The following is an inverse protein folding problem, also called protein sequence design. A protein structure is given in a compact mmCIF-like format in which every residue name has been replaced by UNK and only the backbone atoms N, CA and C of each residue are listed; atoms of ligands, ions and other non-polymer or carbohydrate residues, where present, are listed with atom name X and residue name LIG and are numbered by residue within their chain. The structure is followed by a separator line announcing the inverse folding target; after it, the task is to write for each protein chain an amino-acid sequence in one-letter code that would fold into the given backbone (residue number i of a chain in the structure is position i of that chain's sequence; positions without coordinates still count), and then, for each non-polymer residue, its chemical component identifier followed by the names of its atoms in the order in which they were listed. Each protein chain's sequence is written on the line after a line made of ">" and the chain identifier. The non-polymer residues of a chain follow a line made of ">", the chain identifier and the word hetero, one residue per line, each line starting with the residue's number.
data_IF_600706380736
#
_entry.id   IF_600706380736
#
_cell.length_a   1.000
_cell.length_b   1.000
_cell.length_c   1.000
_cell.angle_alpha   90.00
_cell.angle_beta   90.00
_cell.angle_gamma   90.00
#
_symmetry.space_group_name_H-M   'P 1'
#
loop_
_entity.id
_entity.type
_entity.pdbx_description
1 polymer ?
#
# COMPACT_ATOMS: atom_id res chain seq x y z
N UNK A 1 21.36 -64.10 -26.99
CA UNK A 1 21.70 -63.64 -25.33
C UNK A 1 20.73 -62.95 -23.98
N UNK A 2 20.16 -63.77 -23.34
CA UNK A 2 19.30 -63.52 -22.60
C UNK A 2 19.98 -62.20 -21.54
N UNK A 3 19.94 -60.83 -21.16
CA UNK A 3 20.77 -60.43 -19.95
C UNK A 3 19.83 -60.76 -19.11
N UNK A 4 20.29 -61.51 -18.03
CA UNK A 4 19.12 -61.95 -16.62
C UNK A 4 19.75 -60.47 -15.35
N UNK A 5 18.46 -59.89 -15.52
CA UNK A 5 18.56 -58.55 -14.81
C UNK A 5 18.68 -58.88 -13.46
N UNK A 6 19.53 -59.28 -12.38
CA UNK A 6 19.82 -59.52 -10.86
C UNK A 6 19.38 -58.74 -10.29
N UNK A 7 17.93 -59.79 -9.37
CA UNK A 7 17.15 -58.59 -8.66
C UNK A 7 18.29 -57.93 -7.77
N UNK A 8 17.55 -56.83 -7.37
CA UNK A 8 17.94 -55.92 -5.81
C UNK A 8 17.85 -56.60 -5.03
N UNK A 9 18.95 -56.85 -3.94
CA UNK A 9 18.97 -57.64 -2.47
C UNK A 9 18.14 -56.99 -1.91
N UNK A 10 17.09 -57.54 -1.11
CA UNK A 10 16.73 -56.85 0.14
C UNK A 10 17.13 -55.99 1.09
N UNK A 11 18.16 -56.31 1.42
CA UNK A 11 19.48 -55.15 2.41
C UNK A 11 19.99 -54.04 1.36
N UNK A 12 20.07 -54.35 0.10
CA UNK A 12 19.99 -52.99 -0.84
C UNK A 12 18.98 -52.20 -0.66
N UNK A 13 17.80 -52.98 -0.67
CA UNK A 13 16.51 -52.04 -0.53
C UNK A 13 16.31 -51.18 0.74
N UNK A 14 16.24 -52.07 1.94
CA UNK A 14 16.25 -51.62 3.49
C UNK A 14 17.27 -50.52 3.41
N UNK A 15 18.52 -50.40 3.32
CA UNK A 15 19.85 -49.27 3.15
C UNK A 15 19.31 -48.03 2.40
N UNK A 16 18.88 -48.40 1.61
CA UNK A 16 18.41 -47.54 0.32
C UNK A 16 17.06 -46.73 1.09
N UNK A 17 16.28 -47.21 1.79
CA UNK A 17 15.08 -46.61 2.60
C UNK A 17 15.53 -46.01 3.64
N UNK A 18 16.43 -46.66 4.64
CA UNK A 18 16.65 -46.33 6.08
C UNK A 18 18.00 -44.78 5.45
N UNK A 19 18.67 -44.85 4.53
CA UNK A 19 19.59 -43.50 3.35
C UNK A 19 18.29 -42.18 3.36
N UNK A 20 17.16 -42.96 2.86
CA UNK A 20 16.38 -42.00 2.43
C UNK A 20 15.47 -41.12 3.54
N UNK A 21 15.44 -42.02 4.67
CA UNK A 21 14.64 -41.27 5.28
C UNK A 21 15.90 -40.66 6.18
N UNK A 22 16.99 -40.95 6.40
CA UNK A 22 18.13 -40.23 7.18
C UNK A 22 17.95 -38.77 6.44
N UNK A 23 18.24 -38.54 5.14
CA UNK A 23 17.95 -37.38 4.51
C UNK A 23 16.63 -36.78 4.53
N UNK A 24 15.81 -37.12 4.87
CA UNK A 24 14.60 -36.79 4.95
C UNK A 24 14.58 -36.02 6.45
N UNK A 25 14.71 -36.71 7.36
CA UNK A 25 14.74 -35.99 8.49
C UNK A 25 16.03 -34.95 8.95
N UNK A 26 17.35 -35.24 8.14
CA UNK A 26 18.08 -34.07 8.14
C UNK A 26 17.62 -33.02 7.40
N UNK A 27 17.13 -33.15 6.42
CA UNK A 27 16.23 -32.27 5.43
C UNK A 27 15.62 -31.22 6.42
N UNK A 28 14.10 -31.78 7.28
CA UNK A 28 13.49 -31.27 7.96
C UNK A 28 14.12 -30.62 9.18
N UNK A 29 15.23 -31.14 9.67
CA UNK A 29 16.20 -30.67 10.97
C UNK A 29 16.51 -29.07 9.86
N UNK A 30 16.98 -29.39 8.88
CA UNK A 30 18.04 -28.42 8.64
C UNK A 30 16.49 -26.80 8.44
N UNK A 31 15.80 -27.40 7.59
CA UNK A 31 14.46 -26.44 7.50
C UNK A 31 14.01 -25.75 9.03
N UNK A 32 13.65 -26.59 10.15
CA UNK A 32 13.39 -26.03 11.02
C UNK A 32 14.91 -24.99 11.96
N UNK A 33 16.31 -25.13 11.26
CA UNK A 33 16.88 -24.49 11.90
C UNK A 33 17.06 -23.36 11.26
N UNK A 34 16.91 -23.34 9.57
CA UNK A 34 16.43 -21.96 9.17
C UNK A 34 15.05 -20.76 9.62
N UNK A 35 14.24 -21.51 9.72
CA UNK A 35 12.87 -21.01 9.73
C UNK A 35 13.26 -20.35 11.42
N UNK A 36 13.87 -21.22 12.01
CA UNK A 36 13.64 -20.48 13.77
C UNK A 36 14.78 -19.11 13.73
N UNK A 37 15.91 -19.82 12.99
CA UNK A 37 17.19 -18.83 12.38
C UNK A 37 16.40 -17.26 11.58
N UNK A 38 15.27 -17.42 10.56
CA UNK A 38 14.50 -16.39 9.84
C UNK A 38 13.62 -15.79 11.05
N UNK A 39 13.24 -16.39 11.99
CA UNK A 39 12.44 -15.80 12.97
C UNK A 39 13.09 -15.00 13.81
N UNK A 40 14.06 -14.95 14.21
CA UNK A 40 15.08 -14.31 15.05
C UNK A 40 15.50 -12.73 14.35
N UNK A 41 15.97 -13.39 13.52
CA UNK A 41 16.09 -12.16 12.21
C UNK A 41 15.08 -11.03 11.77
N UNK A 42 13.68 -11.59 11.75
CA UNK A 42 12.61 -10.61 11.53
C UNK A 42 12.18 -10.18 13.16
N UNK A 43 12.32 -10.42 14.12
CA UNK A 43 12.40 -10.06 15.40
C UNK A 43 13.58 -9.11 15.71
N UNK A 44 14.80 -9.14 15.19
CA UNK A 44 15.54 -8.28 15.59
C UNK A 44 15.60 -6.66 14.61
N UNK A 45 15.02 -7.36 13.51
CA UNK A 45 14.39 -6.48 12.34
C UNK A 45 13.24 -5.54 12.87
N UNK A 46 12.45 -5.92 13.21
CA UNK A 46 11.48 -5.27 14.15
C UNK A 46 11.48 -4.66 15.13
N UNK A 47 12.43 -5.01 16.15
CA UNK A 47 12.94 -3.69 16.97
C UNK A 47 13.72 -2.63 16.57
N UNK A 48 14.58 -3.06 15.71
CA UNK A 48 15.49 -2.16 14.85
C UNK A 48 14.53 -0.74 14.18
N UNK A 49 13.33 -1.33 13.46
CA UNK A 49 13.35 -0.97 12.96
C UNK A 49 11.91 0.44 14.00
N UNK A 50 11.42 -0.20 14.95
CA UNK A 50 10.52 0.33 16.33
C UNK A 50 11.34 1.99 16.54
N UNK A 51 12.99 0.81 17.23
CA UNK A 51 13.75 2.41 17.88
C UNK A 51 13.89 3.29 16.64
N UNK A 52 14.04 2.87 15.57
CA UNK A 52 14.41 4.27 14.45
C UNK A 52 13.47 5.05 14.25
N UNK A 53 12.03 4.61 14.23
CA UNK A 53 10.97 5.37 14.06
C UNK A 53 10.92 6.18 15.38
N UNK A 54 10.91 5.62 16.59
CA UNK A 54 10.69 6.40 17.72
C UNK A 54 11.73 7.15 17.33
N UNK A 55 13.29 7.18 17.46
CA UNK A 55 14.16 8.10 17.47
C UNK A 55 14.23 9.50 16.48
N UNK A 56 13.30 8.68 15.11
CA UNK A 56 13.25 9.89 13.68
C UNK A 56 11.94 10.25 13.93
N UNK A 57 10.71 10.35 14.40
CA UNK A 57 9.23 10.36 15.11
C UNK A 57 8.93 11.67 14.62
N UNK A 58 10.20 12.72 14.68
CA UNK A 58 9.35 14.59 14.30
C UNK A 58 10.14 14.30 12.69
N UNK A 59 11.10 13.67 12.26
CA UNK A 59 11.13 13.97 10.98
C UNK A 59 10.78 13.10 10.33
N UNK A 60 10.16 12.00 10.50
CA UNK A 60 8.85 11.00 9.62
C UNK A 60 7.92 12.36 9.59
N UNK A 61 7.35 12.16 10.69
CA UNK A 61 6.21 13.29 10.63
C UNK A 61 6.14 15.03 10.04
N UNK A 62 7.41 15.86 9.67
CA UNK A 62 7.55 17.09 9.51
C UNK A 62 8.47 16.55 7.99
N UNK A 63 9.44 15.86 7.79
CA UNK A 63 9.57 16.29 6.62
C UNK A 63 9.15 14.61 5.23
N UNK A 64 8.64 15.52 4.36
CA UNK A 64 7.98 14.40 3.17
C UNK A 64 9.00 13.37 2.68
N UNK A 65 9.75 13.87 2.48
CA UNK A 65 11.09 12.76 1.49
C UNK A 65 11.20 11.85 3.05
N UNK A 66 11.85 12.17 3.93
CA UNK A 66 12.00 11.21 4.76
C UNK A 66 10.61 10.06 5.22
N UNK A 67 9.71 10.62 5.61
CA UNK A 67 8.14 10.00 5.54
C UNK A 67 8.30 8.82 4.52
N UNK A 68 8.44 9.15 3.23
CA UNK A 68 7.93 8.16 1.88
C UNK A 68 9.26 7.65 1.58
N UNK A 69 10.97 8.06 2.34
CA UNK A 69 11.92 6.62 2.35
C UNK A 69 11.49 5.77 3.48
N UNK A 70 11.65 6.13 4.49
CA UNK A 70 10.72 5.46 5.81
C UNK A 70 10.22 4.38 5.26
N UNK A 71 8.62 4.55 4.75
CA UNK A 71 7.59 3.92 4.03
C UNK A 71 8.14 2.44 2.94
N UNK A 72 9.06 3.49 2.02
CA UNK A 72 9.16 2.18 0.71
C UNK A 72 10.50 1.34 1.44
N UNK A 73 11.54 1.73 2.63
CA UNK A 73 11.90 0.80 3.51
C UNK A 73 11.03 -0.02 3.93
N UNK A 74 9.80 -0.42 4.73
CA UNK A 74 8.88 -0.93 5.46
C UNK A 74 8.46 -1.88 4.26
N UNK A 75 7.84 -1.43 3.23
CA UNK A 75 7.43 -1.93 1.95
C UNK A 75 7.94 -2.56 1.19
N UNK A 76 9.65 -3.05 1.21
CA UNK A 76 10.40 -3.46 0.70
C UNK A 76 10.44 -5.00 1.30
N UNK A 77 10.55 -4.72 2.86
CA UNK A 77 10.11 -6.09 3.93
C UNK A 77 8.85 -6.77 3.97
N UNK A 78 7.62 -5.88 2.81
CA UNK A 78 6.32 -6.51 3.53
C UNK A 78 5.83 -6.16 4.71
N UNK A 79 6.21 -5.07 5.35
CA UNK A 79 5.34 -4.53 6.59
C UNK A 79 4.93 -3.52 5.70
N UNK A 80 3.75 -2.97 6.60
CA UNK A 80 2.71 -1.97 6.15
C UNK A 80 3.18 -0.89 7.51
N UNK A 81 3.34 0.67 7.58
CA UNK A 81 3.92 0.94 8.63
C UNK A 81 2.08 1.75 8.99
N UNK A 82 1.05 1.68 8.37
CA UNK A 82 -0.20 2.37 8.23
C UNK A 82 -1.35 1.14 8.63
N UNK A 83 -0.84 0.12 8.31
CA UNK A 83 -1.92 -1.30 8.26
C UNK A 83 -1.67 -1.70 9.81
N UNK A 84 -3.53 -1.41 10.32
CA UNK A 84 -4.11 -1.28 11.80
C UNK A 84 -3.31 -0.39 13.16
N UNK A 85 -4.53 -0.16 13.83
CA UNK A 85 -3.95 0.54 15.11
C UNK A 85 -3.61 -0.44 16.46
N UNK A 86 -3.77 -1.85 15.91
CA UNK A 86 -3.61 -3.33 16.58
C UNK A 86 -2.00 -4.04 16.36
N UNK A 87 -1.93 -3.89 15.02
CA UNK A 87 -0.46 -3.70 14.51
C UNK A 87 0.80 -3.55 14.88
N UNK A 88 1.80 -4.39 15.54
CA UNK A 88 3.08 -3.84 16.09
C UNK A 88 3.43 -2.26 15.59
N UNK A 89 3.43 -2.19 13.89
CA UNK A 89 3.93 -1.25 13.39
C UNK A 89 2.78 0.44 13.51
N UNK A 90 1.77 0.21 13.98
CA UNK A 90 1.29 1.59 14.15
C UNK A 90 1.04 1.88 15.19
N UNK A 91 0.62 1.01 16.30
CA UNK A 91 0.93 1.48 17.95
C UNK A 91 2.38 2.46 17.89
N UNK A 92 3.40 1.48 17.77
CA UNK A 92 4.68 1.72 17.95
C UNK A 92 5.54 3.25 17.30
N UNK A 93 5.28 2.77 16.14
CA UNK A 93 5.37 4.22 14.73
C UNK A 93 5.27 5.53 14.89
N UNK A 94 3.59 5.47 15.45
CA UNK A 94 2.80 6.61 15.38
C UNK A 94 2.92 7.16 14.13
N UNK A 95 3.04 6.34 13.01
CA UNK A 95 3.14 7.11 11.64
C UNK A 95 1.62 7.26 10.92
N UNK A 96 1.08 5.95 11.48
CA UNK A 96 -0.50 5.72 11.41
C UNK A 96 -1.16 6.96 11.40
N UNK A 97 -1.08 7.60 12.96
CA UNK A 97 -1.72 8.77 13.32
C UNK A 97 -1.76 10.13 12.22
N UNK A 98 -0.47 10.04 11.45
CA UNK A 98 -0.52 11.40 10.26
C UNK A 98 -1.69 10.83 9.66
N UNK A 99 -1.39 9.72 8.71
CA UNK A 99 -2.28 9.12 7.73
C UNK A 99 -3.95 8.95 8.51
N UNK A 100 -4.05 8.63 9.79
CA UNK A 100 -5.95 8.58 9.90
C UNK A 100 -6.10 10.26 10.22
N UNK A 101 -5.22 11.12 10.95
CA UNK A 101 -5.51 12.71 10.94
C UNK A 101 -5.87 13.05 9.40
N UNK A 102 -5.44 12.69 8.65
CA UNK A 102 -5.29 13.30 6.82
C UNK A 102 -6.01 12.82 6.26
N UNK A 103 -6.67 11.26 6.35
CA UNK A 103 -8.13 10.87 5.93
C UNK A 103 -9.19 11.51 6.19
N UNK A 104 -8.82 11.89 7.78
CA UNK A 104 -10.51 12.94 8.36
C UNK A 104 -10.20 14.09 7.86
N UNK A 105 -8.88 14.87 7.60
CA UNK A 105 -9.18 15.87 6.94
C UNK A 105 -9.59 15.95 5.55
N UNK A 106 -8.80 14.63 4.75
CA UNK A 106 -9.85 14.47 3.34
C UNK A 106 -11.28 14.43 3.03
N UNK A 107 -11.49 13.22 4.23
CA UNK A 107 -13.04 13.45 4.17
C UNK A 107 -13.96 14.59 4.94
N UNK A 108 -13.04 15.73 5.16
CA UNK A 108 -14.16 17.15 5.65
C UNK A 108 -13.97 17.75 4.57
N UNK A 109 -13.28 17.77 3.69
CA UNK A 109 -12.78 18.70 2.20
C UNK A 109 -13.73 18.25 1.58
N UNK A 110 -13.74 16.76 1.42
CA UNK A 110 -14.67 16.11 0.09
C UNK A 110 -16.18 16.82 0.70
N UNK A 111 -16.62 16.37 1.69
CA UNK A 111 -17.61 16.96 2.43
C UNK A 111 -18.47 17.55 2.28
N UNK A 112 -17.67 19.28 2.39
CA UNK A 112 -17.95 19.87 2.27
C UNK A 112 -17.57 20.83 1.00
N UNK A 113 -17.36 20.18 0.16
CA UNK A 113 -17.40 20.28 -1.30
C UNK A 113 -18.08 19.58 -2.03
N UNK A 114 -19.22 18.83 -1.90
CA UNK A 114 -19.86 17.96 -2.39
C UNK A 114 -20.81 18.57 -3.16
N UNK A 115 -21.53 19.99 -2.78
CA UNK A 115 -22.49 20.45 -3.55
C UNK A 115 -22.03 21.22 -4.59
N UNK A 116 -20.73 21.03 -4.63
CA UNK A 116 -20.10 22.52 -5.47
C UNK A 116 -19.81 21.52 -6.66
N UNK A 117 -18.91 20.04 -6.58
CA UNK A 117 -18.56 19.36 -7.47
C UNK A 117 -18.73 18.29 -7.25
N UNK A 118 -20.31 17.79 -7.18
CA UNK A 118 -21.02 16.42 -7.18
C UNK A 118 -19.95 15.05 -6.20
N UNK A 119 -18.67 15.93 -5.89
CA UNK A 119 -17.93 14.50 -4.95
C UNK A 119 -17.13 14.07 -5.45
N UNK A 120 -16.39 14.99 -6.75
CA UNK A 120 -15.53 14.65 -7.60
C UNK A 120 -14.26 16.08 -6.97
N UNK A 121 -13.07 15.77 -6.80
CA UNK A 121 -11.85 16.52 -7.19
C UNK A 121 -10.63 15.93 -7.41
N UNK A 122 -10.01 16.59 -8.18
CA UNK A 122 -8.38 16.60 -8.02
C UNK A 122 -7.62 16.38 -6.72
N UNK A 123 -6.46 15.58 -6.70
CA UNK A 123 -5.66 15.07 -5.54
C UNK A 123 -4.85 16.78 -5.55
N UNK A 124 -4.56 17.16 -6.43
CA UNK A 124 -4.30 18.56 -6.20
C UNK A 124 -5.04 19.84 -5.21
N UNK A 125 -6.01 19.89 -6.12
CA UNK A 125 -7.20 20.85 -4.97
C UNK A 125 -7.73 20.06 -3.96
N UNK A 126 -7.52 19.08 -3.49
CA UNK A 126 -7.32 18.54 -1.47
C UNK A 126 -6.34 18.90 -1.18
N UNK A 127 -5.06 18.90 -2.18
CA UNK A 127 -3.55 18.96 -1.10
C UNK A 127 -4.09 20.78 -1.05
N UNK A 128 -4.33 21.50 -1.98
CA UNK A 128 -4.17 22.90 -2.12
C UNK A 128 -5.01 23.44 -0.76
N UNK A 129 -6.66 23.12 -0.48
CA UNK A 129 -7.66 22.72 0.61
C UNK A 129 -6.87 22.89 1.82
N UNK A 130 -6.30 21.31 1.84
CA UNK A 130 -5.44 20.96 2.91
C UNK A 130 -4.96 22.02 3.46
N UNK A 131 -3.82 22.29 2.92
CA UNK A 131 -2.42 23.44 2.92
C UNK A 131 -3.22 24.59 3.15
N UNK A 132 -4.12 25.50 2.72
CA UNK A 132 -4.99 26.42 3.26
C UNK A 132 -5.34 26.10 4.46
N UNK A 133 -6.38 25.62 5.25
CA UNK A 133 -6.85 25.53 6.02
C UNK A 133 -5.77 24.66 7.43
N UNK A 134 -4.59 24.79 7.27
CA UNK A 134 -3.70 24.15 8.34
C UNK A 134 -3.21 25.64 9.05
N UNK A 135 -3.20 25.81 10.11
CA UNK A 135 -2.45 26.99 10.85
C UNK A 135 -1.15 26.91 10.42
N UNK A 136 -0.65 28.16 10.81
CA UNK A 136 0.41 28.70 10.74
C UNK A 136 1.79 27.93 11.36
N UNK A 137 1.26 27.42 12.55
CA UNK A 137 2.26 26.55 13.15
C UNK A 137 2.17 25.38 13.06
N UNK A 138 1.09 24.76 12.29
CA UNK A 138 1.53 23.02 11.24
C UNK A 138 2.25 23.31 10.31
N UNK A 139 4.05 22.92 10.44
CA UNK A 139 4.55 22.68 9.52
C UNK A 139 5.03 21.83 8.52
N UNK A 140 4.11 20.82 9.07
CA UNK A 140 3.90 19.20 8.12
C UNK A 140 3.54 19.46 6.83
N UNK A 141 4.54 19.03 5.69
CA UNK A 141 4.48 19.26 4.30
C UNK A 141 3.93 17.84 3.95
N UNK A 142 2.43 18.16 3.24
CA UNK A 142 1.58 16.96 2.38
C UNK A 142 2.06 16.86 0.96
N UNK A 143 2.19 15.87 0.79
CA UNK A 143 2.27 15.89 -0.53
C UNK A 143 1.41 14.88 -1.03
N UNK A 144 1.21 14.88 -2.34
CA UNK A 144 0.30 14.08 -3.62
C UNK A 144 0.32 12.43 -3.20
N UNK A 145 1.65 12.23 -2.94
CA UNK A 145 1.58 10.74 -2.12
C UNK A 145 1.09 10.11 -0.97
N UNK A 146 1.10 11.27 -0.11
CA UNK A 146 0.33 11.19 1.10
C UNK A 146 -1.05 11.05 0.70
N UNK A 147 -1.80 11.94 0.14
CA UNK A 147 -2.88 12.17 -0.01
C UNK A 147 -3.37 10.48 -1.00
N UNK A 148 -2.86 9.95 -1.87
CA UNK A 148 -3.38 8.74 -2.35
C UNK A 148 -3.60 7.81 -1.43
N UNK A 149 -2.28 7.59 -0.41
CA UNK A 149 -2.24 6.53 0.00
C UNK A 149 -3.36 6.72 1.30
N UNK A 150 -3.30 7.91 1.98
CA UNK A 150 -4.55 7.92 2.97
C UNK A 150 -5.89 7.92 2.16
N UNK A 151 -6.43 7.97 0.87
CA UNK A 151 -7.34 7.78 0.38
C UNK A 151 -7.37 6.50 0.27
N UNK A 152 -6.51 5.72 -0.22
CA UNK A 152 -6.29 4.19 -0.50
C UNK A 152 -6.81 3.44 1.05
N UNK A 153 -6.45 4.12 1.89
CA UNK A 153 -6.48 3.30 3.33
C UNK A 153 -8.42 3.26 3.88
N UNK A 154 -8.75 4.63 3.38
CA UNK A 154 -9.72 4.72 3.09
C UNK A 154 -11.21 4.02 2.71
N UNK A 155 -10.50 2.86 1.99
CA UNK A 155 -11.40 1.78 1.39
C UNK A 155 -11.64 0.76 2.34
N UNK A 156 -11.13 0.64 2.97
CA UNK A 156 -11.50 -0.25 4.57
C UNK A 156 -12.55 0.47 5.16
N UNK A 157 -13.16 1.49 5.08
CA UNK A 157 -14.54 1.94 5.58
C UNK A 157 -15.92 1.51 4.51
N UNK A 158 -15.54 1.30 3.37
CA UNK A 158 -16.30 0.87 2.47
C UNK A 158 -16.04 1.80 0.98
N UNK A 159 -17.36 1.35 0.19
CA UNK A 159 -16.91 1.95 -1.49
C UNK A 159 -16.87 3.02 -1.35
N UNK A 160 -17.00 4.31 -0.54
CA UNK A 160 -17.51 5.54 -0.23
C UNK A 160 -15.93 6.36 -0.58
N UNK A 161 -14.52 5.99 -1.04
CA UNK A 161 -13.56 7.24 -0.92
C UNK A 161 -13.11 6.34 -2.57
N UNK A 162 -12.74 6.63 -3.54
CA UNK A 162 -12.37 6.04 -4.97
C UNK A 162 -11.01 6.80 -5.66
N UNK A 163 -10.01 6.25 -5.80
CA UNK A 163 -8.71 7.12 -6.79
C UNK A 163 -9.33 6.39 -8.23
N UNK A 164 -9.83 7.38 -8.83
CA UNK A 164 -9.80 7.38 -11.03
C UNK A 164 -8.78 8.18 -10.99
N UNK A 165 -7.81 7.41 -12.13
CA UNK A 165 -6.71 7.61 -13.00
C UNK A 165 -7.32 8.79 -13.94
N UNK A 166 -6.60 9.99 -13.91
CA UNK A 166 -6.58 10.78 -15.04
C UNK A 166 -5.08 10.56 -15.84
N UNK A 167 -5.21 11.20 -16.95
CA UNK A 167 -3.62 11.36 -17.83
C UNK A 167 -2.90 11.92 -17.24
N UNK A 168 -1.62 11.63 -17.40
CA UNK A 168 -0.40 12.30 -17.00
C UNK A 168 -0.10 12.13 -15.93
N UNK A 169 -0.53 10.78 -15.16
CA UNK A 169 -0.32 10.25 -14.06
C UNK A 169 -0.93 11.47 -12.89
N UNK A 170 -2.30 12.11 -13.09
CA UNK A 170 -2.85 12.40 -12.09
C UNK A 170 -3.87 11.77 -11.59
N UNK A 171 -5.05 11.87 -10.33
CA UNK A 171 -5.69 11.03 -10.04
C UNK A 171 -6.75 12.39 -9.53
N UNK A 172 -8.07 11.76 -9.64
CA UNK A 172 -9.16 12.34 -8.72
C UNK A 172 -9.81 11.40 -7.84
N UNK A 173 -10.14 11.76 -6.58
CA UNK A 173 -11.09 11.59 -6.03
C UNK A 173 -12.31 11.46 -5.66
N UNK A 174 -13.16 10.54 -6.02
CA UNK A 174 -14.33 10.57 -5.66
C UNK A 174 -14.53 10.12 -4.45
N UNK A 175 -15.90 10.99 -3.73
CA UNK A 175 -16.14 10.92 -2.10
C UNK A 175 -17.79 10.84 -1.98
N UNK A 176 -18.29 10.43 -3.17
CA UNK A 176 -19.65 10.44 -2.74
C UNK A 176 -20.22 8.86 -3.99
N UNK A 177 -20.62 7.52 -3.54
CA UNK A 177 -21.54 7.01 -3.33
C UNK A 177 -21.92 6.73 -4.54
N UNK A 178 -21.53 6.35 -5.85
CA UNK A 178 -21.89 6.09 -7.11
C UNK A 178 -20.81 5.32 -8.13
N UNK A 179 -21.54 4.40 -9.06
CA UNK A 179 -20.90 3.77 -9.76
C UNK A 179 -20.00 4.93 -10.89
N UNK A 180 -18.98 5.19 -11.22
CA UNK A 180 -18.66 5.82 -12.99
C UNK A 180 -18.13 4.73 -13.25
N UNK A 181 -19.15 4.23 -14.29
CA UNK A 181 -19.20 3.84 -15.27
C UNK A 181 -17.36 3.83 -16.28
N UNK A 182 -17.29 2.90 -17.03
CA UNK A 182 -15.70 3.33 -17.76
C UNK A 182 -16.05 4.23 -18.78
N UNK A 183 -17.27 4.55 -19.57
CA UNK A 183 -17.65 5.35 -20.18
C UNK A 183 -17.15 6.94 -19.13
N UNK A 184 -17.95 7.20 -17.92
CA UNK A 184 -17.91 8.25 -17.46
C UNK A 184 -16.34 8.34 -16.87
N UNK A 185 -15.38 7.65 -16.54
CA UNK A 185 -14.57 7.30 -16.90
C UNK A 185 -13.47 8.31 -18.02
N UNK A 186 -13.91 7.91 -19.12
CA UNK A 186 -13.59 8.01 -20.68
C UNK A 186 -14.00 10.04 -20.45
N UNK A 187 -15.01 9.99 -20.01
CA UNK A 187 -15.43 11.42 -20.67
C UNK A 187 -14.77 12.33 -19.63
N UNK A 188 -14.39 11.63 -18.17
CA UNK A 188 -13.49 12.68 -17.34
C UNK A 188 -12.61 13.35 -17.88
N UNK A 189 -11.56 11.87 -18.34
CA UNK A 189 -10.18 12.45 -19.49
C UNK A 189 -10.45 13.22 -20.66
N UNK A 190 -11.04 12.63 -21.18
CA UNK A 190 -11.67 14.30 -22.40
C UNK A 190 -11.82 15.37 -21.95
N UNK A 191 -12.39 15.90 -20.71
CA UNK A 191 -12.52 16.81 -20.13
C UNK A 191 -11.44 17.49 -19.24
N UNK A 192 -10.13 16.84 -19.28
CA UNK A 192 -9.21 17.04 -18.29
C UNK A 192 -8.27 17.91 -18.90
N UNK A 193 -8.40 18.19 -20.44
CA UNK A 193 -7.64 19.67 -21.33
C UNK A 193 -8.51 20.58 -21.53
N UNK A 194 -9.83 20.59 -21.89
CA UNK A 194 -10.63 21.58 -21.92
C UNK A 194 -11.35 22.25 -21.10
N UNK A 195 -11.86 21.74 -19.48
CA UNK A 195 -12.48 22.13 -18.60
C UNK A 195 -13.60 21.46 -18.66
N UNK A 196 -14.46 21.29 -20.18
CA UNK A 196 -15.65 21.01 -20.69
C UNK A 196 -15.16 19.72 -21.57
N UNK A 197 -16.71 19.34 -21.98
CA UNK A 197 -16.93 18.23 -22.77
C UNK A 197 -17.99 18.75 -24.00
N UNK A 198 -18.05 18.48 -25.10
CA UNK A 198 -18.53 18.71 -26.27
C UNK A 198 -19.39 17.20 -26.68
N UNK A 199 -20.55 17.57 -27.44
CA UNK A 199 -21.21 16.07 -27.81
C UNK A 199 -20.12 15.66 -29.36
N UNK A 200 -19.40 16.76 -30.00
CA UNK A 200 -18.97 16.51 -31.10
C UNK A 200 -17.71 15.97 -30.76
N UNK A 201 -16.93 16.35 -29.75
CA UNK A 201 -15.56 16.07 -29.21
C UNK A 201 -15.93 14.61 -28.46
N UNK A 202 -16.74 14.16 -28.05
CA UNK A 202 -16.97 12.77 -27.54
C UNK A 202 -17.09 12.04 -28.59
N UNK A 203 -17.88 12.51 -29.78
CA UNK A 203 -18.16 11.61 -30.98
C UNK A 203 -16.70 11.71 -32.04
N UNK A 204 -15.99 12.36 -31.78
CA UNK A 204 -14.64 12.33 -32.01
C UNK A 204 -13.72 11.72 -31.74
N UNK A 205 -13.76 11.66 -30.58
CA UNK A 205 -12.26 10.93 -29.52
C UNK A 205 -12.88 9.16 -29.07
N UNK A 206 -14.14 9.19 -28.99
CA UNK A 206 -14.68 7.88 -28.07
C UNK A 206 -15.34 7.26 -28.99
N UNK A 207 -15.79 7.29 -30.32
CA UNK A 207 -16.63 6.45 -31.01
C UNK A 207 -15.88 5.10 -32.20
#
# INVERSE_FOLDING_TARGET
>A
MAFRRRGVGVGAVQNKQDMSNKFAAKGEQLASEQLSQLSMQLDQFAKGLEQFAHRHRDEIRKNSQFRRHFQDMCASVGVDPLASGKGFWAKTLGVGDFYYELGVQIVEVCLSTSHINGGIMTVEEIRNRLMRSRSRTRKETITTDDILRAVEKLKVLGSGFELLPLGGGRFLVQSVPGELSMDHSRVLQLAEDAAYVTLELIMDRLR
#
